data_IF_247007263359
#
_entry.id   IF_247007263359
#
_cell.length_a   1.000
_cell.length_b   1.000
_cell.length_c   1.000
_cell.angle_alpha   90.00
_cell.angle_beta   90.00
_cell.angle_gamma   90.00
#
_symmetry.space_group_name_H-M   'P 1'
#
loop_
_entity.id
_entity.type
_entity.pdbx_description
1 polymer ?
#
# COMPACT_ATOMS: atom_id res chain seq x y z
N UNK A 1 -14.51 16.61 4.91
CA UNK A 1 -15.25 18.04 4.19
C UNK A 1 -16.34 17.49 3.51
N UNK A 2 -17.47 18.01 3.90
CA UNK A 2 -18.31 18.17 2.98
C UNK A 2 -18.83 18.88 2.25
N UNK A 3 -19.71 19.04 0.92
CA UNK A 3 -20.47 19.61 0.18
C UNK A 3 -19.14 20.35 -1.07
N UNK A 4 -18.30 19.50 -0.86
CA UNK A 4 -17.66 19.84 -2.33
C UNK A 4 -18.22 19.46 -3.44
N UNK A 5 -17.92 20.33 -4.33
CA UNK A 5 -18.28 20.28 -5.78
C UNK A 5 -17.72 19.18 -6.25
N UNK A 6 -18.06 18.52 -7.29
CA UNK A 6 -17.31 17.32 -8.41
C UNK A 6 -16.37 18.08 -9.48
N UNK A 7 -15.55 17.09 -9.82
CA UNK A 7 -14.53 17.57 -10.22
C UNK A 7 -13.38 18.88 -10.37
N UNK A 8 -13.69 19.14 -8.91
CA UNK A 8 -12.77 20.91 -8.46
C UNK A 8 -11.65 20.25 -7.50
N UNK A 9 -10.37 21.16 -8.44
CA UNK A 9 -9.84 21.63 -6.89
C UNK A 9 -9.82 22.19 -6.03
N UNK A 10 -8.90 21.60 -5.07
CA UNK A 10 -9.45 22.44 -3.60
C UNK A 10 -7.73 22.18 -2.70
N UNK A 11 -7.75 23.22 -2.25
CA UNK A 11 -6.15 23.82 -1.28
C UNK A 11 -6.42 23.42 0.02
N UNK A 12 -5.76 22.58 0.88
CA UNK A 12 -6.00 22.47 2.36
C UNK A 12 -4.97 23.04 3.03
N UNK A 13 -4.97 22.87 4.40
CA UNK A 13 -3.55 23.40 5.13
C UNK A 13 -4.35 22.46 6.82
N UNK A 14 -3.32 22.06 7.11
CA UNK A 14 -3.66 21.34 8.50
C UNK A 14 -3.12 22.27 9.36
N UNK A 15 -3.41 22.58 10.79
CA UNK A 15 -3.16 23.20 11.96
C UNK A 15 -3.05 22.71 13.38
N UNK A 16 -1.72 22.92 13.99
CA UNK A 16 -2.43 22.36 15.37
C UNK A 16 -1.55 23.52 16.52
N UNK A 17 -1.74 23.98 16.66
CA UNK A 17 -1.92 24.94 18.22
C UNK A 17 -1.51 26.49 17.00
N UNK A 18 0.03 26.74 16.75
CA UNK A 18 0.46 27.74 16.53
C UNK A 18 1.28 27.64 14.71
N UNK A 19 1.35 26.53 14.64
CA UNK A 19 1.93 25.61 13.66
C UNK A 19 1.05 25.21 12.71
N UNK A 20 1.62 25.37 11.30
CA UNK A 20 0.66 25.03 10.24
C UNK A 20 1.52 24.36 9.23
N UNK A 21 0.94 22.99 8.27
CA UNK A 21 1.30 22.74 7.28
C UNK A 21 1.59 23.50 6.04
N UNK A 22 2.44 22.86 5.16
CA UNK A 22 2.28 23.73 3.76
C UNK A 22 1.03 23.45 3.36
N UNK A 23 0.36 24.37 2.14
CA UNK A 23 -0.88 24.02 1.49
C UNK A 23 -0.63 22.94 0.64
N UNK A 24 -1.51 22.36 1.14
CA UNK A 24 -1.74 20.67 -0.20
C UNK A 24 -2.79 21.23 -1.12
N UNK A 25 -2.96 20.66 -1.97
CA UNK A 25 -3.98 20.26 -3.28
C UNK A 25 -4.66 19.07 -3.25
N UNK A 26 -5.72 19.37 -3.58
CA UNK A 26 -6.47 18.00 -3.80
C UNK A 26 -7.47 18.42 -4.54
N UNK A 27 -8.27 16.75 -5.46
CA UNK A 27 -9.18 17.57 -6.33
C UNK A 27 -10.62 16.02 -5.87
N UNK A 28 -11.40 16.38 -6.40
CA UNK A 28 -12.67 15.47 -6.21
C UNK A 28 -13.07 14.65 -7.58
N UNK A 29 -13.65 13.46 -6.85
CA UNK A 29 -14.15 12.89 -8.43
C UNK A 29 -14.63 13.42 -9.32
N UNK A 30 -14.68 13.84 -10.74
CA UNK A 30 -15.52 13.98 -11.76
C UNK A 30 -17.10 12.99 -11.63
N UNK A 31 -18.30 13.75 -11.94
CA UNK A 31 -19.23 12.80 -12.38
C UNK A 31 -19.58 12.51 -14.09
N UNK A 32 -18.70 12.79 -14.70
CA UNK A 32 -18.75 12.97 -16.00
C UNK A 32 -17.46 13.60 -16.65
N UNK A 33 -16.39 12.67 -17.50
CA UNK A 33 -15.29 13.05 -17.88
C UNK A 33 -14.77 12.25 -19.35
N UNK A 34 -14.38 13.35 -20.23
CA UNK A 34 -13.62 12.65 -21.63
C UNK A 34 -12.00 12.11 -21.73
N UNK A 35 -11.23 12.07 -19.90
CA UNK A 35 -10.23 12.06 -19.56
C UNK A 35 -9.59 12.11 -18.55
N UNK A 36 -8.83 10.98 -18.00
CA UNK A 36 -8.08 10.76 -16.63
C UNK A 36 -6.71 10.52 -17.00
N UNK A 37 -5.81 11.00 -16.02
CA UNK A 37 -4.56 11.11 -16.22
C UNK A 37 -4.02 10.67 -14.87
N UNK A 38 -3.38 9.46 -14.82
CA UNK A 38 -2.97 8.82 -13.64
C UNK A 38 -1.29 8.81 -13.29
N UNK A 39 -0.86 8.81 -12.56
CA UNK A 39 0.70 8.45 -11.83
C UNK A 39 0.48 6.96 -11.47
N UNK A 40 1.24 6.31 -11.96
CA UNK A 40 0.72 4.34 -10.81
C UNK A 40 2.79 4.04 -10.25
N UNK A 41 2.64 3.74 -9.09
CA UNK A 41 3.63 3.66 -8.49
C UNK A 41 3.82 2.90 -7.20
N UNK A 42 4.87 2.27 -6.96
CA UNK A 42 5.22 1.22 -5.69
C UNK A 42 6.30 1.19 -5.57
N UNK A 43 6.84 0.15 -4.19
CA UNK A 43 7.79 -0.15 -4.49
C UNK A 43 8.86 1.04 -3.70
N UNK A 44 8.54 1.49 -3.14
CA UNK A 44 9.39 3.06 -2.75
C UNK A 44 10.43 2.72 -1.23
N UNK A 45 11.84 2.16 -1.76
CA UNK A 45 12.53 2.06 -0.83
C UNK A 45 13.45 3.19 -0.20
N UNK A 46 13.27 3.34 0.65
CA UNK A 46 13.93 4.82 1.21
C UNK A 46 15.82 4.74 1.06
N UNK A 47 16.64 3.44 1.54
CA UNK A 47 17.72 2.99 1.78
C UNK A 47 18.69 2.53 0.56
N UNK A 48 17.12 2.38 -0.43
CA UNK A 48 17.76 2.12 -1.54
C UNK A 48 18.19 3.09 -2.75
N UNK A 49 17.93 3.98 -2.78
CA UNK A 49 17.70 5.43 -3.40
C UNK A 49 17.39 6.58 -3.47
N UNK A 50 17.69 7.53 -3.84
CA UNK A 50 16.03 8.72 -4.05
C UNK A 50 14.93 8.64 -4.83
N UNK A 51 14.31 9.35 -3.89
CA UNK A 51 12.70 9.57 -5.07
C UNK A 51 12.40 10.48 -6.01
N UNK A 52 13.29 10.73 -6.70
CA UNK A 52 13.24 11.68 -8.27
C UNK A 52 12.06 11.36 -8.75
N UNK A 53 11.35 10.26 -8.94
CA UNK A 53 10.18 9.75 -9.74
C UNK A 53 8.85 10.51 -9.23
N UNK A 54 9.10 10.77 -7.86
CA UNK A 54 7.71 11.85 -7.41
C UNK A 54 8.34 13.10 -7.42
N UNK A 55 9.32 13.58 -7.53
CA UNK A 55 9.67 14.87 -8.15
C UNK A 55 8.76 15.04 -9.30
N UNK A 56 9.05 14.35 -10.80
CA UNK A 56 8.64 14.11 -11.85
C UNK A 56 6.83 14.16 -11.59
N UNK A 57 6.51 13.66 -11.36
CA UNK A 57 5.31 12.96 -10.79
C UNK A 57 4.70 14.75 -10.32
N UNK A 58 5.01 15.34 -9.36
CA UNK A 58 4.66 16.63 -8.65
C UNK A 58 4.63 17.54 -10.18
N UNK A 59 5.21 17.57 -10.63
CA UNK A 59 5.32 19.00 -11.98
C UNK A 59 4.02 17.82 -13.09
N UNK A 60 3.87 16.99 -13.26
CA UNK A 60 2.72 16.76 -14.29
C UNK A 60 1.52 17.30 -13.46
N UNK A 61 0.28 17.60 -14.60
CA UNK A 61 -1.08 17.95 -14.31
C UNK A 61 -1.94 16.60 -14.04
N UNK A 62 -1.89 15.48 -13.38
CA UNK A 62 -2.70 14.46 -12.79
C UNK A 62 -4.00 15.05 -11.60
N UNK A 63 -4.68 13.76 -12.38
CA UNK A 63 -6.02 13.69 -11.23
C UNK A 63 -5.49 13.10 -10.12
N UNK A 64 -5.22 11.34 -10.23
CA UNK A 64 -4.21 10.82 -8.64
C UNK A 64 -2.68 10.26 -9.02
N UNK A 65 -2.82 10.33 -7.83
CA UNK A 65 -1.47 9.43 -7.95
C UNK A 65 -2.39 7.91 -7.38
N UNK A 66 -1.81 6.85 -8.20
CA UNK A 66 -2.00 5.58 -7.59
C UNK A 66 -0.71 4.52 -7.33
N UNK A 67 -0.63 4.69 -5.79
CA UNK A 67 0.64 3.61 -4.93
C UNK A 67 0.05 2.24 -5.17
N UNK A 68 0.82 1.33 -5.36
CA UNK A 68 0.22 -0.32 -5.07
C UNK A 68 0.93 -0.78 -4.33
N UNK A 69 1.09 -0.17 -3.47
CA UNK A 69 1.58 -0.64 -2.19
C UNK A 69 3.22 -0.65 -1.91
N UNK A 70 4.09 -1.73 -1.11
CA UNK A 70 5.45 -1.38 -0.34
C UNK A 70 6.15 0.39 -0.38
N UNK A 71 5.20 0.73 0.32
CA UNK A 71 5.44 2.35 0.33
C UNK A 71 6.58 2.53 1.87
N UNK A 72 6.66 1.58 2.37
CA UNK A 72 7.96 1.63 3.39
C UNK A 72 8.14 0.04 3.26
N UNK A 73 9.18 -0.27 4.26
CA UNK A 73 9.87 -1.35 4.25
C UNK A 73 10.29 -1.71 5.55
N UNK A 74 10.15 -3.01 6.16
CA UNK A 74 10.02 -3.16 7.22
C UNK A 74 11.61 -3.61 7.82
N UNK A 75 12.31 -3.95 6.78
CA UNK A 75 13.92 -4.06 7.11
C UNK A 75 14.41 -2.97 7.45
N UNK A 76 16.14 -3.51 8.65
CA UNK A 76 16.40 -2.98 9.00
C UNK A 76 18.11 -2.73 8.52
N UNK A 77 19.25 -1.75 9.36
CA UNK A 77 20.16 -1.74 8.53
C UNK A 77 20.96 -2.75 7.97
N UNK A 78 21.50 -3.33 7.34
CA UNK A 78 21.85 -4.86 6.87
C UNK A 78 20.90 -5.76 5.89
N UNK A 79 19.72 -4.91 6.33
CA UNK A 79 18.61 -6.22 5.82
C UNK A 79 18.83 -5.13 3.74
N UNK A 80 17.31 -6.17 3.15
CA UNK A 80 16.94 -5.87 2.00
C UNK A 80 17.61 -3.95 1.72
N UNK A 81 18.27 -4.36 0.46
CA UNK A 81 18.87 -3.15 -0.17
C UNK A 81 19.18 -1.77 0.55
N UNK A 82 20.36 -2.32 1.54
CA UNK A 82 20.74 -0.79 2.35
C UNK A 82 22.03 -0.94 2.28
N UNK A 83 22.32 -1.92 1.12
CA UNK A 83 24.25 -1.63 1.21
C UNK A 83 24.48 -0.16 0.55
N UNK A 84 23.97 0.69 -0.19
CA UNK A 84 24.57 2.12 -0.87
C UNK A 84 24.02 2.77 0.46
N UNK A 85 23.06 2.95 1.16
CA UNK A 85 22.23 3.65 2.29
C UNK A 85 23.05 4.95 3.24
N UNK A 86 24.67 4.45 2.93
CA UNK A 86 25.38 5.32 3.76
C UNK A 86 26.31 5.82 3.27
N UNK A 87 26.42 5.77 1.59
CA UNK A 87 26.96 6.57 0.76
C UNK A 87 25.90 7.62 -0.19
N UNK A 88 24.35 7.09 -0.26
CA UNK A 88 23.48 8.18 -0.47
C UNK A 88 23.35 9.14 0.67
N UNK A 89 23.63 8.74 1.86
CA UNK A 89 22.80 9.65 3.37
C UNK A 89 21.26 9.45 3.25
N UNK A 90 21.17 8.03 3.04
CA UNK A 90 19.71 7.45 3.54
C UNK A 90 19.96 6.40 4.28
N UNK A 91 20.33 6.67 5.00
CA UNK A 91 20.52 5.42 6.59
C UNK A 91 19.07 5.81 7.96
N UNK A 92 18.40 4.43 8.36
CA UNK A 92 17.88 4.62 8.97
C UNK A 92 18.46 5.29 10.57
N UNK A 93 17.43 6.09 11.50
CA UNK A 93 17.89 6.55 12.74
C UNK A 93 18.23 5.52 13.54
N UNK A 94 19.19 5.52 14.20
CA UNK A 94 19.78 4.72 15.36
C UNK A 94 18.47 4.33 16.37
N UNK A 95 17.78 4.12 16.61
CA UNK A 95 16.23 3.69 17.22
C UNK A 95 15.29 3.08 16.37
N UNK A 96 15.54 3.24 15.15
CA UNK A 96 14.73 2.64 14.02
C UNK A 96 15.46 1.87 13.08
N UNK A 97 16.56 1.24 13.12
CA UNK A 97 17.96 0.84 12.09
C UNK A 97 17.72 -0.55 12.37
N UNK A 98 16.55 -1.23 13.16
CA UNK A 98 16.18 -2.94 13.26
C UNK A 98 14.90 -3.09 12.84
N UNK A 99 15.10 -3.99 12.11
CA UNK A 99 13.25 -4.77 11.75
C UNK A 99 12.55 -4.13 12.25
N UNK A 100 11.33 -3.39 11.92
CA UNK A 100 10.09 -3.10 12.71
C UNK A 100 8.99 -4.00 12.82
N UNK A 101 8.50 -3.99 13.97
CA UNK A 101 7.63 -5.18 14.48
C UNK A 101 6.56 -4.32 15.28
N UNK A 102 6.43 -3.30 16.72
CA UNK A 102 5.79 -2.77 16.89
C UNK A 102 5.30 -1.27 16.43
N UNK A 103 3.97 -1.03 17.05
CA UNK A 103 3.13 0.34 15.91
C UNK A 103 4.52 1.75 16.54
N UNK A 104 5.33 1.89 17.01
CA UNK A 104 6.39 2.84 17.75
C UNK A 104 7.18 2.90 15.95
N UNK A 105 7.64 1.35 16.18
CA UNK A 105 8.77 1.32 14.99
C UNK A 105 7.90 1.46 13.45
N UNK A 106 7.02 1.32 13.20
CA UNK A 106 6.40 1.48 11.86
C UNK A 106 6.11 3.06 11.99
N UNK A 107 5.51 3.60 12.62
CA UNK A 107 5.62 5.25 13.05
C UNK A 107 6.74 5.97 12.93
N UNK A 108 8.29 5.46 13.29
CA UNK A 108 9.20 6.40 13.35
C UNK A 108 9.50 5.86 11.71
N UNK A 109 9.22 4.74 10.79
CA UNK A 109 9.78 4.10 9.59
C UNK A 109 8.77 5.16 8.45
N UNK A 110 7.70 5.22 8.94
CA UNK A 110 6.78 6.24 8.07
C UNK A 110 7.17 7.85 8.21
N UNK A 111 7.85 8.11 9.67
CA UNK A 111 8.58 9.27 9.87
C UNK A 111 9.02 9.55 8.75
N UNK A 112 10.36 8.82 8.75
CA UNK A 112 11.54 8.72 7.89
C UNK A 112 11.41 8.56 6.23
N UNK A 113 10.55 7.97 5.86
CA UNK A 113 10.06 7.92 4.64
C UNK A 113 9.75 9.40 4.13
N UNK A 114 8.99 9.95 4.98
CA UNK A 114 8.02 11.48 4.65
C UNK A 114 8.88 12.86 4.96
N UNK A 115 10.52 12.20 5.24
CA UNK A 115 11.38 13.36 5.31
C UNK A 115 11.79 13.64 3.85
N UNK A 116 11.53 12.22 3.29
CA UNK A 116 12.10 12.69 1.78
C UNK A 116 11.30 14.09 0.98
N UNK A 117 11.54 14.79 0.01
CA UNK A 117 11.15 16.65 -0.16
C UNK A 117 10.72 16.20 -1.51
N UNK A 118 11.10 15.13 -2.29
CA UNK A 118 10.72 14.64 -3.59
C UNK A 118 8.95 13.97 -3.21
N UNK A 119 8.57 13.06 -2.25
CA UNK A 119 7.88 12.24 -1.97
C UNK A 119 6.41 13.25 -1.06
N UNK A 120 6.98 14.67 -0.65
CA UNK A 120 6.46 15.46 0.61
C UNK A 120 5.81 16.53 -0.81
N UNK A 121 6.00 16.88 -1.63
CA UNK A 121 5.91 17.79 -3.13
C UNK A 121 5.18 16.76 -4.40
N UNK A 122 4.91 15.75 -4.05
CA UNK A 122 4.24 15.11 -4.68
C UNK A 122 2.59 14.71 -4.24
N UNK A 123 2.75 14.49 -2.57
CA UNK A 123 1.39 14.01 -1.77
C UNK A 123 1.14 16.02 -1.56
N UNK A 124 1.81 17.07 -1.72
CA UNK A 124 1.26 18.38 -1.72
C UNK A 124 0.33 18.34 -2.66
N UNK A 125 0.89 17.85 -4.16
CA UNK A 125 0.62 18.35 -5.41
C UNK A 125 -0.63 17.70 -5.76
N UNK A 126 -0.64 16.34 -5.39
CA UNK A 126 -1.55 15.53 -5.80
C UNK A 126 -2.46 14.68 -4.90
N UNK A 127 -3.71 14.09 -5.29
CA UNK A 127 -4.11 12.96 -4.16
C UNK A 127 -3.69 12.08 -4.20
N UNK A 128 -3.72 10.92 -3.40
CA UNK A 128 -3.15 9.89 -3.53
C UNK A 128 -4.55 8.64 -3.11
N UNK A 129 -4.63 7.71 -4.40
CA UNK A 129 -5.57 6.31 -3.82
C UNK A 129 -4.28 5.99 -3.65
N UNK A 130 -4.44 4.71 -2.68
CA UNK A 130 -3.49 3.72 -2.16
C UNK A 130 -3.49 2.17 -1.54
N UNK A 131 -3.24 1.28 -1.77
CA UNK A 131 -2.93 0.16 -0.79
C UNK A 131 -1.80 -0.57 -0.21
N UNK A 132 -2.19 -1.58 -0.14
CA UNK A 132 -0.89 -1.93 0.46
C UNK A 132 -0.48 -2.93 -0.27
N UNK A 133 0.80 -3.65 -0.08
CA UNK A 133 1.49 -4.64 -0.55
C UNK A 133 1.65 -5.39 0.66
N UNK A 134 2.51 -6.46 0.68
CA UNK A 134 3.26 -7.00 1.88
C UNK A 134 4.07 -6.07 2.87
N UNK A 135 5.13 -5.09 2.48
CA UNK A 135 5.83 -4.58 3.27
C UNK A 135 5.67 -3.56 3.85
N UNK A 136 4.60 -2.88 4.17
CA UNK A 136 3.60 -2.19 4.94
C UNK A 136 3.56 -3.26 6.10
N UNK A 137 3.83 -4.34 6.49
CA UNK A 137 3.65 -5.62 7.69
C UNK A 137 5.38 -6.44 7.26
N UNK A 138 5.55 -6.84 6.58
CA UNK A 138 6.42 -7.91 6.26
C UNK A 138 6.57 -8.54 5.52
N UNK A 139 7.78 -8.90 4.40
CA UNK A 139 7.99 -9.72 3.37
C UNK A 139 7.00 -11.00 3.45
N UNK A 140 6.24 -11.08 2.31
CA UNK A 140 5.70 -12.14 2.07
C UNK A 140 4.54 -12.39 2.87
N UNK A 141 4.15 -11.20 3.01
CA UNK A 141 2.49 -11.02 4.47
C UNK A 141 1.66 -12.13 3.96
N UNK A 142 0.84 -12.76 4.45
CA UNK A 142 -0.61 -13.24 4.33
C UNK A 142 -1.44 -13.15 5.34
N UNK A 143 -2.70 -13.99 5.06
CA UNK A 143 -3.82 -13.68 6.51
C UNK A 143 -3.23 -13.43 7.55
N UNK A 144 -2.31 -14.72 7.69
CA UNK A 144 -2.20 -15.43 9.26
C UNK A 144 -0.81 -15.58 9.44
N UNK A 145 0.24 -14.65 8.72
CA UNK A 145 1.95 -14.96 8.84
C UNK A 145 2.73 -14.38 7.80
N UNK A 146 3.76 -14.00 7.77
CA UNK A 146 4.28 -13.93 6.77
C UNK A 146 6.01 -14.05 6.78
N UNK A 147 6.57 -14.32 5.08
CA UNK A 147 7.76 -15.20 5.36
C UNK A 147 9.01 -14.37 6.65
N UNK A 148 8.90 -12.73 6.79
CA UNK A 148 9.92 -12.53 7.31
C UNK A 148 9.24 -11.86 8.42
N UNK A 149 8.63 -13.43 9.39
CA UNK A 149 8.57 -13.03 10.77
C UNK A 149 8.63 -14.46 11.52
N UNK A 150 9.63 -14.31 12.15
CA UNK A 150 10.42 -15.33 13.17
C UNK A 150 9.88 -15.51 14.45
N UNK A 151 9.86 -16.98 15.41
CA UNK A 151 10.13 -17.23 16.69
C UNK A 151 10.49 -16.18 17.03
N UNK A 152 10.72 -15.99 18.53
CA UNK A 152 11.04 -14.58 18.70
C UNK A 152 10.59 -13.21 18.96
N UNK A 153 9.78 -13.04 17.60
CA UNK A 153 9.78 -11.28 17.09
C UNK A 153 8.20 -11.03 17.93
N UNK A 154 7.38 -11.93 18.40
CA UNK A 154 6.35 -11.84 19.13
C UNK A 154 5.01 -12.80 18.55
N UNK A 155 3.50 -12.04 18.69
CA UNK A 155 2.14 -12.32 18.25
C UNK A 155 2.40 -11.71 16.68
N UNK A 156 2.36 -12.62 15.67
CA UNK A 156 2.01 -12.07 13.99
C UNK A 156 0.51 -11.08 13.96
N UNK A 157 -0.21 -11.23 14.63
CA UNK A 157 -1.74 -10.67 15.22
C UNK A 157 -1.45 -9.03 15.49
N UNK A 158 -0.06 -9.45 16.61
CA UNK A 158 0.02 -7.94 17.07
C UNK A 158 0.81 -7.23 16.83
N UNK A 159 1.64 -7.36 15.46
CA UNK A 159 2.47 -6.67 14.58
C UNK A 159 1.26 -6.71 13.62
N UNK A 160 0.68 -7.45 12.45
CA UNK A 160 -0.43 -6.76 12.01
C UNK A 160 -0.98 -5.63 12.58
N UNK A 161 -1.87 -5.50 13.67
CA UNK A 161 -2.71 -4.45 14.17
C UNK A 161 -1.99 -3.35 14.46
N UNK A 162 -0.79 -3.53 14.61
CA UNK A 162 0.50 -2.35 14.63
C UNK A 162 0.71 -1.80 13.59
N UNK A 163 1.05 -2.24 12.68
CA UNK A 163 1.06 -2.18 11.08
C UNK A 163 0.06 -1.54 10.63
N UNK A 164 -1.44 -2.24 10.55
CA UNK A 164 -2.44 -1.18 9.86
C UNK A 164 -2.39 -0.70 10.39
N UNK A 165 -2.68 -0.06 12.00
CA UNK A 165 -2.82 1.48 12.77
C UNK A 165 -1.81 2.35 11.91
N UNK A 166 -0.86 2.16 12.52
CA UNK A 166 0.47 2.97 11.75
C UNK A 166 0.00 3.14 9.82
N UNK A 167 -0.72 2.60 9.43
CA UNK A 167 -0.76 2.55 7.78
C UNK A 167 -2.06 3.73 7.98
N UNK A 168 -2.88 3.61 8.33
CA UNK A 168 -4.28 4.69 8.66
C UNK A 168 -3.74 5.86 9.18
N UNK A 169 -2.91 6.08 9.98
CA UNK A 169 -2.09 6.91 10.70
C UNK A 169 -1.44 7.67 9.49
N UNK A 170 -0.84 7.34 8.83
CA UNK A 170 0.10 7.93 7.95
C UNK A 170 -0.23 7.84 6.68
N UNK A 171 -1.25 7.09 6.01
CA UNK A 171 -1.56 7.46 4.40
C UNK A 171 -3.28 8.07 4.31
N UNK A 172 -3.08 8.62 3.17
CA UNK A 172 -4.52 9.36 3.22
C UNK A 172 -6.05 8.42 2.71
N UNK A 173 -6.32 7.36 3.80
CA UNK A 173 -7.65 6.46 3.92
C UNK A 173 -8.53 7.18 4.64
N UNK A 174 -9.47 7.08 4.24
CA UNK A 174 -11.02 6.99 5.08
C UNK A 174 -10.94 5.21 5.54
N UNK A 175 -11.10 4.97 6.87
CA UNK A 175 -11.36 3.76 6.97
C UNK A 175 -13.47 3.52 6.59
N UNK A 176 -13.36 2.68 5.81
CA UNK A 176 -14.86 1.53 5.98
C UNK A 176 -15.93 2.24 7.13
N UNK A 177 -15.46 2.10 8.11
CA UNK A 177 -16.19 2.28 9.41
C UNK A 177 -15.47 2.56 10.67
N UNK A 178 -15.90 2.97 11.75
CA UNK A 178 -14.83 3.27 12.86
C UNK A 178 -14.01 2.24 13.41
N UNK A 179 -12.30 2.29 13.87
CA UNK A 179 -11.41 1.28 13.47
C UNK A 179 -11.64 -0.07 13.32
N UNK A 180 -12.32 -0.16 11.82
CA UNK A 180 -12.20 -0.99 10.84
C UNK A 180 -10.70 -0.67 9.63
N UNK A 181 -9.33 -1.03 10.22
CA UNK A 181 -8.02 -1.16 9.89
C UNK A 181 -7.76 -2.12 8.57
N UNK A 182 -9.07 -3.32 8.56
CA UNK A 182 -9.13 -4.49 8.23
C UNK A 182 -9.13 -4.16 6.53
N UNK A 183 -10.64 -3.62 6.17
CA UNK A 183 -11.18 -3.43 5.17
C UNK A 183 -10.72 -2.19 4.16
N UNK A 184 -9.82 -2.44 3.51
CA UNK A 184 -9.15 -1.33 2.37
C UNK A 184 -9.62 -1.49 1.00
N UNK A 185 -9.71 -2.39 0.63
CA UNK A 185 -10.73 -2.53 -0.32
C UNK A 185 -11.52 -1.90 -1.37
N UNK A 186 -12.00 -0.97 -2.24
CA UNK A 186 -12.70 -0.23 -2.62
C UNK A 186 -12.74 0.38 -3.99
N UNK A 187 -13.79 0.93 -4.33
CA UNK A 187 -14.01 1.92 -5.52
C UNK A 187 -14.00 3.10 -5.81
N UNK A 188 -13.51 3.47 -6.91
CA UNK A 188 -13.49 5.01 -7.06
C UNK A 188 -13.99 4.77 -8.51
N UNK A 189 -15.34 6.11 -8.85
CA UNK A 189 -15.37 6.34 -10.33
C UNK A 189 -14.78 7.71 -10.48
N UNK A 190 -14.66 7.46 -11.98
CA UNK A 190 -13.71 9.16 -12.84
C UNK A 190 -15.39 9.02 -14.03
N UNK A 191 -16.29 9.56 -13.35
CA UNK A 191 -17.41 9.73 -14.37
C UNK A 191 -17.81 8.01 -14.37
N UNK A 192 -18.48 7.59 -16.03
CA UNK A 192 -18.67 6.33 -16.53
C UNK A 192 -17.27 6.46 -17.33
N UNK A 193 -16.16 6.77 -17.55
CA UNK A 193 -15.14 6.51 -18.27
C UNK A 193 -14.32 5.70 -17.73
N UNK A 194 -13.79 5.72 -16.25
CA UNK A 194 -12.93 4.94 -15.70
C UNK A 194 -13.67 4.50 -14.25
N UNK A 195 -13.55 2.60 -13.70
CA UNK A 195 -13.65 2.46 -12.56
C UNK A 195 -12.46 1.81 -12.16
N UNK A 196 -11.97 2.44 -10.95
CA UNK A 196 -10.79 2.07 -10.50
C UNK A 196 -11.46 1.47 -9.16
N UNK A 197 -10.80 -0.25 -9.15
CA UNK A 197 -11.09 -1.59 -8.07
C UNK A 197 -9.90 -1.43 -7.21
N UNK A 198 -10.03 -0.93 -6.08
CA UNK A 198 -8.14 -0.96 -5.17
C UNK A 198 -8.40 -2.89 -4.89
N UNK A 199 -7.61 -3.80 -4.52
CA UNK A 199 -7.90 -4.94 -4.13
C UNK A 199 -7.03 -5.26 -3.11
N UNK A 200 -7.29 -5.93 -2.16
CA UNK A 200 -6.26 -6.46 -0.81
C UNK A 200 -5.87 -7.88 -1.49
N UNK A 201 -4.77 -8.00 -1.54
CA UNK A 201 -4.38 -9.24 -1.77
C UNK A 201 -3.65 -9.98 -0.86
N UNK A 202 -3.14 -10.01 -0.22
CA UNK A 202 -2.28 -9.75 0.85
C UNK A 202 -2.93 -10.13 2.31
N UNK A 203 -3.48 -9.44 2.73
CA UNK A 203 -3.79 -9.03 4.26
C UNK A 203 -4.81 -9.28 4.82
N UNK A 204 -6.03 -9.39 4.41
CA UNK A 204 -7.03 -9.76 4.17
C UNK A 204 -7.74 -11.32 4.49
N UNK A 205 -6.99 -12.39 3.32
CA UNK A 205 -7.61 -13.05 3.21
C UNK A 205 -6.88 -14.46 2.37
N UNK A 206 -5.65 -13.90 1.91
CA UNK A 206 -4.66 -14.40 1.24
C UNK A 206 -4.33 -15.51 1.62
N UNK A 207 -4.38 -16.98 1.10
CA UNK A 207 -3.14 -18.02 1.87
C UNK A 207 -1.99 -18.20 1.78
N UNK A 208 -1.27 -18.77 2.29
CA UNK A 208 0.12 -18.79 2.85
C UNK A 208 0.72 -18.93 1.15
N UNK A 209 1.29 -18.65 0.68
CA UNK A 209 1.98 -18.73 -0.94
C UNK A 209 2.93 -20.13 -0.89
N UNK A 210 2.76 -20.84 -1.71
CA UNK A 210 3.43 -22.01 -2.30
C UNK A 210 5.11 -22.01 -3.26
N UNK A 211 5.87 -22.58 -2.32
CA UNK A 211 7.37 -22.38 -2.61
C UNK A 211 7.47 -23.50 -3.12
N UNK A 212 8.39 -23.44 -4.31
CA UNK A 212 8.62 -24.67 -4.89
C UNK A 212 9.60 -25.85 -3.83
N UNK A 213 10.48 -24.88 -2.89
CA UNK A 213 11.29 -25.41 -2.00
C UNK A 213 10.44 -26.44 -0.91
N UNK A 214 9.43 -26.08 -0.94
CA UNK A 214 8.39 -26.77 0.13
C UNK A 214 8.05 -28.21 -0.44
N UNK A 215 7.83 -28.35 -2.26
CA UNK A 215 7.81 -29.60 -2.80
C UNK A 215 9.38 -30.33 -2.97
N UNK A 216 10.71 -30.07 -2.97
CA UNK A 216 11.64 -30.42 -3.37
C UNK A 216 12.08 -31.69 -2.21
N UNK A 217 12.80 -32.65 -3.37
CA UNK A 217 12.38 -33.94 -2.30
C UNK A 217 14.23 -34.44 -3.39
N UNK A 218 14.61 -35.19 -2.28
CA UNK A 218 15.93 -36.05 -3.05
C UNK A 218 16.25 -36.05 -4.47
N UNK A 219 15.07 -36.83 -5.17
CA UNK A 219 14.63 -37.18 -6.47
C UNK A 219 14.13 -35.90 -7.31
N UNK A 220 13.93 -34.89 -6.81
CA UNK A 220 13.66 -33.84 -7.61
C UNK A 220 12.45 -32.93 -7.26
N UNK A 221 11.55 -32.54 -7.85
CA UNK A 221 9.90 -31.90 -7.46
C UNK A 221 9.07 -33.02 -7.14
N UNK A 222 8.63 -33.04 -5.95
CA UNK A 222 7.53 -33.56 -5.74
C UNK A 222 5.91 -33.02 -6.54
N UNK A 223 5.57 -33.30 -7.69
CA UNK A 223 4.66 -33.07 -8.53
C UNK A 223 3.43 -32.61 -8.51
N UNK A 224 3.30 -33.97 -7.72
CA UNK A 224 1.78 -34.73 -7.02
C UNK A 224 1.67 -34.00 -5.88
N UNK A 225 2.14 -33.90 -5.21
CA UNK A 225 1.78 -33.03 -3.74
C UNK A 225 1.92 -31.34 -4.29
N UNK A 226 2.71 -31.20 -5.16
CA UNK A 226 2.59 -29.29 -5.38
C UNK A 226 1.39 -29.48 -6.00
N UNK A 227 0.97 -30.01 -7.19
CA UNK A 227 -0.47 -29.92 -8.04
C UNK A 227 -1.34 -30.10 -7.09
N UNK A 228 -1.57 -31.12 -6.01
CA UNK A 228 -2.86 -31.09 -4.70
C UNK A 228 -2.82 -29.68 -4.21
N UNK A 229 -1.64 -29.40 -3.66
CA UNK A 229 -1.64 -28.37 -3.17
C UNK A 229 -2.59 -26.65 -3.77
N UNK A 230 -1.48 -26.51 -4.80
CA UNK A 230 -2.26 -25.79 -6.14
C UNK A 230 -3.35 -25.53 -6.65
N UNK A 231 -3.55 -26.76 -6.29
CA UNK A 231 -5.13 -27.15 -7.09
C UNK A 231 -6.52 -27.09 -5.63
N UNK A 232 -6.17 -26.88 -4.54
CA UNK A 232 -6.68 -26.96 -3.54
C UNK A 232 -7.79 -25.48 -3.85
N UNK A 233 -9.24 -26.10 -3.92
CA UNK A 233 -10.24 -25.50 -3.80
C UNK A 233 -10.46 -24.26 -2.56
N UNK A 234 -10.13 -24.88 -1.67
CA UNK A 234 -10.27 -23.69 -0.38
C UNK A 234 -9.00 -22.65 -0.70
N UNK A 235 -7.88 -23.10 -1.32
CA UNK A 235 -6.71 -21.84 -1.52
C UNK A 235 -7.64 -20.62 -2.44
N UNK A 236 -7.12 -19.14 -1.56
CA UNK A 236 -8.10 -17.90 -2.22
C UNK A 236 -6.35 -17.01 -1.84
N UNK A 237 -6.67 -15.87 -2.71
CA UNK A 237 -5.87 -14.70 -2.61
C UNK A 237 -6.67 -13.34 -2.36
N UNK A 238 -8.11 -13.78 -2.45
CA UNK A 238 -8.96 -12.61 -1.98
C UNK A 238 -10.20 -12.69 -1.01
N UNK A 239 -10.12 -14.25 -0.51
CA UNK A 239 -11.47 -14.59 0.12
C UNK A 239 -12.86 -14.40 -0.76
N UNK A 240 -13.57 -15.17 0.30
CA UNK A 240 -14.81 -14.98 -0.48
C UNK A 240 -15.52 -13.45 -0.59
N UNK A 241 -15.66 -12.89 0.22
CA UNK A 241 -16.28 -11.67 0.47
C UNK A 241 -15.65 -10.12 -0.13
N UNK A 242 -14.68 -9.91 -0.41
CA UNK A 242 -13.89 -9.71 -1.50
C UNK A 242 -13.99 -9.76 -2.79
N UNK A 243 -13.79 -11.22 -3.36
CA UNK A 243 -14.23 -11.57 -4.27
C UNK A 243 -15.70 -11.58 -4.79
N UNK A 244 -16.97 -11.55 -4.18
CA UNK A 244 -18.19 -11.50 -4.30
C UNK A 244 -18.26 -9.97 -4.68
N UNK A 245 -17.35 -9.33 -3.77
CA UNK A 245 -17.38 -7.58 -3.64
C UNK A 245 -17.13 -7.71 -5.17
N UNK A 246 -16.04 -7.84 -5.60
CA UNK A 246 -15.57 -7.42 -7.10
C UNK A 246 -15.61 -8.14 -8.61
N UNK A 247 -16.83 -9.55 -8.35
CA UNK A 247 -17.29 -9.43 -9.44
C UNK A 247 -18.87 -8.79 -9.27
N UNK A 248 -19.56 -8.84 -8.07
CA UNK A 248 -20.44 -7.33 -8.23
C UNK A 248 -20.38 -5.89 -8.67
N UNK A 249 -18.65 -5.63 -8.43
CA UNK A 249 -18.64 -4.07 -8.99
C UNK A 249 -18.58 -4.23 -10.53
N UNK A 250 -17.73 -5.01 -11.14
CA UNK A 250 -17.61 -5.71 -12.62
C UNK A 250 -18.59 -6.17 -13.09
N UNK A 251 -20.14 -6.51 -12.88
CA UNK A 251 -21.24 -6.73 -13.50
C UNK A 251 -22.37 -5.92 -13.33
N UNK A 252 -22.14 -5.21 -12.66
CA UNK A 252 -22.69 -3.72 -12.57
C UNK A 252 -21.98 -2.50 -12.99
N UNK A 253 -20.79 -2.70 -13.68
CA UNK A 253 -19.87 -1.12 -14.32
C UNK A 253 -20.61 -1.35 -15.58
N UNK A 254 -20.67 0.07 -15.78
CA UNK A 254 -21.09 0.78 -17.24
C UNK A 254 -19.69 1.32 -17.44
N UNK A 255 -18.88 1.50 -16.85
CA UNK A 255 -17.48 2.21 -17.19
C UNK A 255 -16.75 1.75 -18.40
N UNK A 256 -16.56 2.69 -19.09
CA UNK A 256 -15.50 2.06 -20.41
C UNK A 256 -14.13 1.38 -19.58
N UNK A 257 -13.50 1.70 -18.83
CA UNK A 257 -12.36 0.67 -18.65
C UNK A 257 -12.89 0.38 -16.86
N UNK A 258 -12.82 -0.74 -16.83
CA UNK A 258 -12.85 -1.19 -15.57
C UNK A 258 -10.84 -2.14 -15.12
N UNK A 259 -10.46 -0.62 -14.35
CA UNK A 259 -8.85 -1.09 -13.46
C UNK A 259 -9.20 -1.66 -12.23
N UNK A 260 -7.94 -2.65 -12.70
CA UNK A 260 -8.16 -3.26 -10.81
C UNK A 260 -6.18 -2.86 -10.35
N UNK A 261 -6.28 -1.80 -9.31
CA UNK A 261 -4.84 -2.05 -8.29
C UNK A 261 -5.03 -2.86 -7.41
N UNK A 262 -3.55 -3.47 -7.20
CA UNK A 262 -3.23 -4.43 -6.19
C UNK A 262 -1.72 -4.30 -6.43
#
# INVERSE_FOLDING_TARGET
ADGLQANRTYFYRLRYGAQSSPVGQTKTLPLDTAAVKFAVCSCSNYPAGYFHVYKEMAKENLDVVIHLGDYIYEYGQGGYATDEAKQLGRTFAADNDKEIIKLDDYRKRYALYRTDADLQTAHQRHPFIVIWDDHELSNDTWEAGADNHQEGEGSFIERKIAALQAYFEWMPIRPVAENDHLNIYRQFNFGDLVQLNMLDTRILARNKQLQYADYLTATGLDVNKFQTDLLNPTRTLLGHTQREWILKQLSQSNAVWNVLGQ
#
